data_IF_243259427274
#
_entry.id   IF_243259427274
#
_cell.length_a   1.000
_cell.length_b   1.000
_cell.length_c   1.000
_cell.angle_alpha   90.00
_cell.angle_beta   90.00
_cell.angle_gamma   90.00
#
_symmetry.space_group_name_H-M   'P 1'
#
loop_
_entity.id
_entity.type
_entity.pdbx_description
1 polymer ?
#
# COMPACT_ATOMS: atom_id res chain seq x y z
N UNK A 1 12.99 14.83 9.30
CA UNK A 1 12.78 13.67 10.32
C UNK A 1 12.74 14.37 11.63
N UNK A 2 11.53 13.92 12.76
CA UNK A 2 11.80 14.18 13.69
C UNK A 2 11.67 12.49 14.59
N UNK A 3 12.72 12.86 15.44
CA UNK A 3 12.51 11.22 16.59
C UNK A 3 12.50 11.94 17.82
N UNK A 4 11.18 10.99 18.25
CA UNK A 4 10.54 11.22 19.75
C UNK A 4 11.13 10.59 20.26
N UNK A 5 11.93 10.18 21.54
CA UNK A 5 12.47 9.45 22.18
C UNK A 5 11.54 9.86 24.07
N UNK A 6 9.90 8.89 24.05
CA UNK A 6 9.78 8.98 25.04
C UNK A 6 10.52 8.36 26.32
N UNK A 7 10.10 8.90 27.75
CA UNK A 7 11.02 8.24 28.83
C UNK A 7 10.39 7.11 29.61
N UNK A 8 10.15 6.19 28.74
CA UNK A 8 9.63 4.84 28.93
C UNK A 8 10.42 4.09 28.11
N UNK A 9 11.81 4.37 27.91
CA UNK A 9 13.48 3.64 27.41
C UNK A 9 12.68 2.27 26.75
N UNK A 10 11.67 1.86 25.95
CA UNK A 10 11.94 0.92 24.91
C UNK A 10 10.57 0.95 24.49
N UNK A 11 10.61 2.10 23.30
CA UNK A 11 9.55 2.68 22.30
C UNK A 11 10.44 3.98 21.76
N UNK A 12 10.76 3.88 20.16
CA UNK A 12 11.14 4.66 19.36
C UNK A 12 10.04 4.83 17.90
N UNK A 13 9.64 6.17 18.16
CA UNK A 13 8.84 7.01 17.34
C UNK A 13 9.60 7.77 15.78
N UNK A 14 9.39 7.23 14.39
CA UNK A 14 9.72 7.95 13.95
C UNK A 14 9.05 8.65 12.94
N UNK A 15 9.00 9.99 12.67
CA UNK A 15 7.58 10.90 11.75
C UNK A 15 8.33 11.01 10.75
N UNK A 16 7.27 10.57 9.50
CA UNK A 16 8.08 10.70 8.00
C UNK A 16 6.75 11.49 7.44
N UNK A 17 7.35 12.38 6.13
CA UNK A 17 6.27 13.22 5.92
C UNK A 17 6.07 12.86 3.97
N UNK A 18 5.61 12.65 3.26
CA UNK A 18 5.60 12.41 1.98
C UNK A 18 4.40 13.00 1.67
N UNK A 19 4.12 12.39 0.20
CA UNK A 19 3.23 12.49 -0.48
C UNK A 19 1.82 11.38 -1.15
N UNK A 20 0.74 11.39 -0.98
CA UNK A 20 -0.45 10.38 -0.67
C UNK A 20 -0.98 11.06 -2.20
N UNK A 21 -1.45 10.00 -3.12
CA UNK A 21 -2.27 10.21 -4.62
C UNK A 21 -3.52 8.84 -4.58
N UNK A 22 -4.50 9.47 -4.22
CA UNK A 22 -5.91 8.94 -4.14
C UNK A 22 -6.13 8.44 -5.67
N UNK A 23 -6.84 7.06 -5.57
CA UNK A 23 -6.96 6.52 -6.95
C UNK A 23 -8.01 5.66 -6.59
N UNK A 24 -8.72 5.44 -7.54
CA UNK A 24 -9.94 4.28 -8.04
C UNK A 24 -9.13 3.28 -8.31
N UNK A 25 -9.25 1.70 -7.86
CA UNK A 25 -9.22 0.40 -8.41
C UNK A 25 -10.31 0.02 -8.20
N UNK A 26 -10.48 -1.27 -9.21
CA UNK A 26 -11.00 -2.25 -9.50
C UNK A 26 -11.26 -3.06 -8.32
N UNK A 27 -11.80 -3.40 -7.42
CA UNK A 27 -12.24 -4.40 -5.98
C UNK A 27 -11.90 -5.47 -7.08
N UNK A 28 -10.91 -6.88 -6.80
CA UNK A 28 -10.65 -7.95 -7.67
C UNK A 28 -9.56 -7.94 -8.44
N UNK A 29 -9.11 -6.62 -8.58
CA UNK A 29 -7.41 -6.27 -9.24
C UNK A 29 -6.47 -6.06 -8.70
N UNK A 30 -6.40 -6.52 -7.14
CA UNK A 30 -5.77 -6.18 -6.02
C UNK A 30 -4.69 -7.50 -6.16
N UNK A 31 -5.06 -8.95 -6.80
CA UNK A 31 -4.81 -9.80 -6.47
C UNK A 31 -4.05 -10.14 -7.60
N UNK A 32 -3.88 -9.48 -8.67
CA UNK A 32 -3.06 -9.07 -10.33
C UNK A 32 -1.83 -8.85 -9.89
N UNK A 33 -0.58 -9.82 -9.11
CA UNK A 33 0.56 -9.51 -8.88
C UNK A 33 1.30 -10.24 -9.84
N UNK A 34 2.43 -9.77 -10.97
CA UNK A 34 3.32 -10.60 -11.30
C UNK A 34 4.86 -10.74 -9.69
N UNK A 35 4.84 -12.21 -10.30
CA UNK A 35 6.12 -12.28 -9.53
C UNK A 35 7.44 -12.85 -9.91
N UNK A 36 8.40 -12.30 -9.59
CA UNK A 36 9.86 -12.29 -10.15
C UNK A 36 9.79 -13.54 -11.11
N UNK A 37 9.09 -15.00 -10.57
CA UNK A 37 9.98 -16.14 -11.25
C UNK A 37 8.82 -16.11 -12.55
N UNK A 38 7.45 -14.67 -12.70
CA UNK A 38 6.43 -14.63 -13.68
C UNK A 38 7.57 -14.83 -14.86
N UNK A 39 8.57 -13.72 -14.92
CA UNK A 39 9.63 -13.20 -15.75
C UNK A 39 11.32 -14.31 -16.17
N UNK A 40 10.84 -15.42 -15.98
CA UNK A 40 12.01 -16.28 -15.62
C UNK A 40 11.93 -16.79 -17.27
N UNK A 41 11.25 -16.94 -18.33
CA UNK A 41 10.86 -17.46 -19.48
C UNK A 41 9.79 -17.14 -19.72
N UNK A 42 9.37 -16.75 -21.38
CA UNK A 42 8.45 -16.52 -22.00
C UNK A 42 7.46 -17.43 -21.75
N UNK A 43 7.37 -18.80 -21.66
CA UNK A 43 6.06 -19.27 -21.29
C UNK A 43 5.66 -19.14 -19.97
N UNK A 44 6.73 -18.79 -18.91
CA UNK A 44 6.55 -18.23 -17.73
C UNK A 44 5.46 -17.34 -17.56
N UNK A 45 5.78 -15.93 -18.86
CA UNK A 45 4.64 -14.89 -18.87
C UNK A 45 3.64 -14.78 -19.41
N UNK A 46 3.71 -15.98 -20.10
CA UNK A 46 2.37 -16.18 -20.84
C UNK A 46 1.31 -16.62 -19.86
N UNK A 47 1.70 -17.42 -19.16
CA UNK A 47 0.75 -18.63 -18.40
C UNK A 47 0.45 -17.20 -17.29
N UNK A 48 1.81 -16.37 -17.03
CA UNK A 48 0.86 -15.08 -16.21
C UNK A 48 -0.20 -14.22 -16.44
N UNK A 49 0.62 -13.89 -17.70
CA UNK A 49 -0.82 -13.04 -18.65
C UNK A 49 -2.16 -14.41 -18.50
N UNK A 50 -2.12 -15.09 -18.79
CA UNK A 50 -3.53 -15.87 -18.44
C UNK A 50 -3.98 -15.89 -17.16
N UNK A 51 -3.37 -16.01 -16.71
CA UNK A 51 -4.56 -16.07 -14.99
C UNK A 51 -4.39 -14.93 -14.77
N UNK A 52 -4.04 -14.00 -15.32
CA UNK A 52 -4.45 -12.07 -15.29
C UNK A 52 -5.44 -11.95 -15.62
N UNK A 53 -5.96 -12.70 -17.40
CA UNK A 53 -6.80 -12.25 -17.61
C UNK A 53 -8.15 -13.09 -17.41
N UNK A 54 -7.96 -14.61 -16.42
CA UNK A 54 -9.01 -15.11 -16.37
C UNK A 54 -9.64 -14.22 -14.96
N UNK A 55 -8.38 -14.11 -14.19
CA UNK A 55 -9.41 -13.12 -12.85
C UNK A 55 -9.90 -12.05 -13.24
N UNK A 56 -9.41 -11.11 -14.29
CA UNK A 56 -10.28 -10.11 -15.02
C UNK A 56 -11.56 -10.08 -15.55
N UNK A 57 -11.93 -11.48 -16.11
CA UNK A 57 -13.28 -11.89 -16.32
C UNK A 57 -14.01 -12.11 -15.88
N UNK A 58 -13.83 -13.17 -14.15
CA UNK A 58 -14.41 -12.97 -12.99
C UNK A 58 -14.85 -11.98 -12.34
N UNK A 59 -13.71 -11.11 -12.00
CA UNK A 59 -14.31 -9.80 -11.14
C UNK A 59 -15.43 -8.71 -12.53
N UNK A 60 -15.55 -8.97 -13.88
CA UNK A 60 -16.28 -8.28 -14.54
C UNK A 60 -17.87 -9.60 -14.18
N UNK A 61 -17.78 -10.59 -14.27
CA UNK A 61 -18.74 -11.08 -14.17
C UNK A 61 -19.65 -10.90 -12.70
N UNK A 62 -18.55 -11.02 -11.69
CA UNK A 62 -19.44 -10.47 -10.05
C UNK A 62 -19.63 -9.07 -9.95
N UNK A 63 -19.57 -7.92 -11.09
CA UNK A 63 -19.78 -6.75 -11.15
C UNK A 63 -18.44 -5.85 -10.62
N UNK A 64 -18.04 -4.65 -10.96
CA UNK A 64 -17.23 -4.06 -10.34
C UNK A 64 -17.07 -3.36 -8.84
N UNK A 65 -16.62 -4.13 -8.04
CA UNK A 65 -17.04 -3.00 -6.39
C UNK A 65 -15.51 -2.20 -6.97
N UNK A 66 -15.84 -0.72 -6.41
CA UNK A 66 -15.00 -0.09 -6.55
C UNK A 66 -14.20 0.36 -5.27
N UNK A 67 -13.01 0.56 -5.24
CA UNK A 67 -12.52 0.36 -4.25
C UNK A 67 -11.15 1.53 -4.12
N UNK A 68 -11.04 3.02 -3.40
CA UNK A 68 -10.09 3.86 -2.95
C UNK A 68 -8.68 3.37 -2.32
N UNK A 69 -8.07 4.05 -3.29
CA UNK A 69 -6.83 3.89 -2.49
C UNK A 69 -6.11 5.05 -2.14
N UNK A 70 -5.15 5.18 -1.69
CA UNK A 70 -3.99 5.94 -1.30
C UNK A 70 -2.42 5.15 -1.42
N UNK A 71 -2.15 5.67 -2.75
CA UNK A 71 -0.56 5.49 -2.73
C UNK A 71 0.69 6.51 -1.98
N UNK A 72 1.31 6.10 -1.03
CA UNK A 72 2.28 6.89 -0.24
C UNK A 72 3.71 6.79 -0.67
N UNK A 73 4.01 7.79 -1.09
CA UNK A 73 5.65 8.01 -1.41
C UNK A 73 6.08 9.25 -0.11
N UNK A 74 7.31 8.78 0.27
CA UNK A 74 8.23 8.86 1.53
C UNK A 74 9.51 8.47 1.17
N UNK A 75 10.27 8.88 2.18
CA UNK A 75 11.84 9.05 2.10
C UNK A 75 12.56 8.47 3.11
N UNK A 76 12.51 7.67 3.42
CA UNK A 76 13.12 7.23 4.84
C UNK A 76 14.17 7.77 5.34
N UNK A 77 14.85 7.11 6.71
CA UNK A 77 15.78 7.86 7.45
C UNK A 77 17.13 7.52 7.20
N UNK A 78 17.51 6.33 5.85
CA UNK A 78 18.54 6.08 4.76
C UNK A 78 18.73 6.81 3.51
N UNK A 79 17.32 7.38 3.33
CA UNK A 79 17.67 8.14 2.23
C UNK A 79 16.76 7.12 0.90
N UNK A 80 16.32 5.61 1.39
CA UNK A 80 15.48 5.10 0.33
C UNK A 80 14.43 5.56 -0.14
N UNK A 81 13.36 5.68 -1.23
CA UNK A 81 11.93 5.74 -1.46
C UNK A 81 11.64 4.87 -1.34
N UNK A 82 10.40 4.49 -0.48
CA UNK A 82 9.38 4.11 0.00
C UNK A 82 8.24 4.57 -0.38
N UNK A 83 7.20 3.64 -0.87
CA UNK A 83 6.29 3.66 -1.67
C UNK A 83 5.27 2.41 -1.24
N UNK A 84 4.20 2.71 -0.64
CA UNK A 84 3.40 1.71 -0.69
C UNK A 84 1.80 2.30 -0.70
N UNK A 85 0.62 1.50 -0.87
CA UNK A 85 -1.16 1.75 -0.57
C UNK A 85 -1.22 1.39 0.89
N UNK A 86 -2.35 2.51 0.77
CA UNK A 86 -3.33 2.17 2.00
C UNK A 86 -4.89 1.80 1.33
N UNK A 87 -5.28 0.90 2.13
CA UNK A 87 -7.04 0.83 1.68
C UNK A 87 -7.77 1.78 1.92
N UNK A 88 -8.24 2.85 1.45
CA UNK A 88 -9.44 3.43 1.51
C UNK A 88 -10.86 2.97 1.56
N UNK A 89 -10.89 2.02 1.33
CA UNK A 89 -12.41 0.66 1.54
C UNK A 89 -13.22 1.24 0.17
N UNK A 90 -14.65 0.80 0.00
CA UNK A 90 -15.52 1.25 -1.02
C UNK A 90 -16.15 2.12 -1.30
N UNK A 91 -16.24 3.43 0.08
CA UNK A 91 -16.56 4.64 0.09
C UNK A 91 -15.72 5.59 -0.67
N UNK A 92 -15.86 6.46 -0.81
CA UNK A 92 -15.30 7.92 -1.88
C UNK A 92 -14.95 8.48 -0.55
N UNK A 93 -13.55 8.35 -0.45
CA UNK A 93 -13.56 9.10 0.88
C UNK A 93 -13.27 10.66 0.71
N UNK A 94 -13.65 11.55 1.50
CA UNK A 94 -14.46 12.96 1.94
C UNK A 94 -13.14 14.19 1.55
N UNK A 95 -12.25 13.70 0.63
CA UNK A 95 -10.86 14.57 -0.23
C UNK A 95 -11.47 15.57 -0.95
N UNK A 96 -11.16 16.76 -1.26
CA UNK A 96 -11.65 17.56 -1.91
C UNK A 96 -10.75 17.84 -2.74
N UNK A 97 -9.14 17.32 -2.72
CA UNK A 97 -8.35 16.77 -4.09
C UNK A 97 -7.84 15.38 -3.70
N UNK A 98 -7.31 15.05 -5.11
CA UNK A 98 -6.46 13.83 -4.99
C UNK A 98 -5.02 13.62 -5.15
N UNK A 99 -4.67 14.98 -4.84
CA UNK A 99 -2.84 15.14 -4.45
C UNK A 99 -3.02 15.29 -2.81
N UNK A 100 -2.46 14.61 -1.84
CA UNK A 100 -2.44 15.12 0.02
C UNK A 100 -1.00 14.46 0.08
N UNK A 101 -1.15 14.96 1.30
CA UNK A 101 0.00 15.13 2.00
C UNK A 101 -0.44 13.86 2.84
N UNK A 102 0.81 12.80 3.26
CA UNK A 102 1.30 11.86 3.85
C UNK A 102 2.04 12.30 5.27
N UNK A 103 1.37 11.94 6.36
CA UNK A 103 1.86 11.60 7.80
C UNK A 103 2.17 10.57 7.89
N UNK A 104 3.35 9.54 7.96
CA UNK A 104 3.87 8.02 8.38
C UNK A 104 4.71 8.07 9.48
N UNK A 105 3.69 7.65 10.50
CA UNK A 105 4.10 7.60 11.95
C UNK A 105 4.79 5.82 12.04
N UNK A 106 6.15 5.76 12.24
CA UNK A 106 6.92 4.61 12.47
C UNK A 106 6.85 4.20 14.06
N UNK A 107 6.54 3.44 14.73
CA UNK A 107 7.04 2.89 15.57
C UNK A 107 7.26 1.74 16.05
N UNK A 108 9.27 1.42 16.96
CA UNK A 108 9.39 0.38 17.46
C UNK A 108 9.04 -0.05 18.89
N UNK A 109 8.77 -0.77 19.38
CA UNK A 109 8.56 -1.15 20.65
C UNK A 109 8.60 -2.95 21.07
N UNK A 110 8.50 -3.40 22.21
CA UNK A 110 8.91 -4.44 22.71
C UNK A 110 7.35 -4.92 22.54
N UNK A 111 7.48 -6.55 22.31
CA UNK A 111 6.04 -7.28 21.68
C UNK A 111 5.27 -6.92 23.48
N UNK A 112 5.96 -7.13 24.39
CA UNK A 112 5.94 -7.42 26.31
C UNK A 112 5.04 -5.97 26.64
N UNK A 113 4.68 -4.78 25.70
CA UNK A 113 3.80 -3.80 25.65
C UNK A 113 2.82 -3.54 24.62
N UNK A 114 2.10 -4.62 24.38
CA UNK A 114 1.09 -4.39 23.71
C UNK A 114 -0.16 -3.13 24.82
N UNK A 115 -0.40 -2.56 24.23
CA UNK A 115 -1.49 -1.30 25.28
C UNK A 115 -2.71 -1.68 24.99
N UNK A 116 -3.43 -2.68 26.37
CA UNK A 116 -4.54 -2.73 26.63
C UNK A 116 -5.17 -1.52 26.95
#
# INVERSE_FOLDING_TARGET
MEILTEEQGRKAIGIFHGEAKVGEILGGFTQITLSPSDFSSPVSLQMALSRIYESMMKTLEQGPKKKYVAEIRFTDSLGNPVVFAVDLVEKPPPFSKRQLKARVMVEVFEEEFEER
#
